data_IF_452453577409
#
_entry.id   IF_452453577409
#
_cell.length_a   1.000
_cell.length_b   1.000
_cell.length_c   1.000
_cell.angle_alpha   90.00
_cell.angle_beta   90.00
_cell.angle_gamma   90.00
#
_symmetry.space_group_name_H-M   'P 1'
#
loop_
_entity.id
_entity.type
_entity.pdbx_description
1 polymer ?
#
# COMPACT_ATOMS: atom_id res chain seq x y z
N UNK A 1 -11.96 43.04 9.62
CA UNK A 1 -11.91 41.54 10.13
C UNK A 1 -10.81 40.97 9.07
N UNK A 2 -9.90 40.70 9.87
CA UNK A 2 -9.51 39.30 8.78
C UNK A 2 -10.07 38.30 8.62
N UNK A 3 -10.09 37.58 7.29
CA UNK A 3 -10.50 36.54 6.84
C UNK A 3 -10.37 34.98 7.86
N UNK A 4 -10.86 34.34 8.36
CA UNK A 4 -10.48 33.56 8.73
C UNK A 4 -9.98 32.76 7.80
N UNK A 5 -8.59 32.33 7.98
CA UNK A 5 -7.62 31.35 7.34
C UNK A 5 -7.91 30.02 6.64
N UNK A 6 -8.11 30.14 5.22
CA UNK A 6 -8.41 28.89 4.69
C UNK A 6 -8.21 27.75 5.46
N UNK A 7 -8.95 27.16 6.15
CA UNK A 7 -8.78 25.59 6.53
C UNK A 7 -8.00 25.04 5.84
N UNK A 8 -6.99 24.32 6.13
CA UNK A 8 -6.23 23.45 5.24
C UNK A 8 -7.05 22.18 4.85
N UNK A 9 -7.64 22.08 4.01
CA UNK A 9 -8.82 21.39 2.81
C UNK A 9 -7.34 20.21 2.79
N UNK A 10 -7.30 19.40 3.22
CA UNK A 10 -6.57 18.59 3.00
C UNK A 10 -7.13 17.47 1.80
N UNK A 11 -6.08 17.79 0.66
CA UNK A 11 -6.33 17.20 -0.14
C UNK A 11 -6.38 15.75 -0.33
N UNK A 12 -7.66 15.25 -0.83
CA UNK A 12 -7.93 13.95 -1.16
C UNK A 12 -6.85 13.07 -1.60
N UNK A 13 -5.83 13.76 -2.37
CA UNK A 13 -4.83 13.43 -3.03
C UNK A 13 -3.23 12.37 -2.11
N UNK A 14 -3.46 14.10 -1.12
CA UNK A 14 -2.23 14.17 0.27
C UNK A 14 -2.81 12.63 1.41
N UNK A 15 -4.39 12.70 1.56
CA UNK A 15 -4.66 11.49 1.98
C UNK A 15 -4.05 9.77 1.03
N UNK A 16 -4.56 9.93 0.38
CA UNK A 16 -4.34 9.18 -0.55
C UNK A 16 -2.62 8.34 -0.35
N UNK A 17 -1.95 9.40 -1.03
CA UNK A 17 -0.22 9.36 -0.98
C UNK A 17 0.18 8.79 0.54
N UNK A 18 -0.47 9.20 1.47
CA UNK A 18 0.12 8.65 3.19
C UNK A 18 -0.64 7.52 3.19
N UNK A 19 -2.00 7.24 2.62
CA UNK A 19 -2.17 5.50 2.76
C UNK A 19 -1.39 4.73 1.96
N UNK A 20 -1.04 5.34 0.88
CA UNK A 20 -0.45 3.94 0.08
C UNK A 20 1.16 4.01 0.84
N UNK A 21 1.84 5.16 1.24
CA UNK A 21 2.93 4.91 2.02
C UNK A 21 3.17 3.87 2.77
N UNK A 22 2.08 4.39 4.14
CA UNK A 22 1.75 3.38 4.61
C UNK A 22 1.50 1.81 4.78
N UNK A 23 0.34 1.39 3.47
CA UNK A 23 0.24 0.43 2.99
C UNK A 23 1.22 -0.52 2.48
N UNK A 24 2.46 0.77 1.93
CA UNK A 24 3.70 0.08 1.18
C UNK A 24 4.66 -0.40 2.30
N UNK A 25 4.55 0.37 3.57
CA UNK A 25 6.01 -0.17 4.53
C UNK A 25 4.77 -1.23 5.28
N UNK A 26 3.88 -1.44 5.45
CA UNK A 26 3.38 -2.52 6.15
C UNK A 26 3.56 -4.27 5.07
N UNK A 27 3.62 -4.04 3.58
CA UNK A 27 3.89 -5.16 2.53
C UNK A 27 5.59 -5.23 2.65
N UNK A 28 6.31 -4.05 2.72
CA UNK A 28 7.77 -4.47 2.86
C UNK A 28 7.98 -4.93 4.59
N UNK A 29 7.45 -4.62 5.21
CA UNK A 29 7.67 -5.49 6.48
C UNK A 29 7.18 -6.80 6.47
N UNK A 30 6.26 -7.50 5.86
CA UNK A 30 5.69 -8.53 5.62
C UNK A 30 6.62 -9.76 4.58
N UNK A 31 6.95 -8.51 3.51
CA UNK A 31 7.79 -9.11 2.32
C UNK A 31 9.28 -9.44 2.90
N UNK A 32 9.47 -8.55 3.97
CA UNK A 32 11.25 -8.88 4.35
C UNK A 32 11.62 -10.18 4.84
N UNK A 33 10.47 -10.83 6.24
CA UNK A 33 11.11 -11.87 6.50
C UNK A 33 10.45 -12.93 5.60
N UNK A 34 9.49 -12.66 4.75
CA UNK A 34 9.20 -14.18 3.45
C UNK A 34 10.07 -13.93 2.92
N UNK A 35 10.45 -13.09 2.54
CA UNK A 35 12.07 -13.28 1.10
C UNK A 35 13.04 -13.14 2.07
N UNK A 36 13.47 -13.28 3.18
CA UNK A 36 14.87 -13.70 3.87
C UNK A 36 14.14 -15.42 3.71
N UNK A 37 13.44 -16.04 4.42
CA UNK A 37 13.11 -17.39 4.26
C UNK A 37 13.68 -17.95 2.58
N UNK A 38 13.08 -16.98 1.68
CA UNK A 38 12.68 -17.54 0.10
C UNK A 38 14.81 -17.93 -0.34
N UNK A 39 14.84 -16.40 0.26
CA UNK A 39 16.92 -16.78 -0.15
C UNK A 39 17.23 -17.48 0.78
N UNK A 40 17.21 -18.10 2.25
CA UNK A 40 17.78 -19.34 2.53
C UNK A 40 17.41 -20.63 2.07
N UNK A 41 16.38 -20.59 1.36
CA UNK A 41 15.59 -21.79 0.81
C UNK A 41 14.66 -22.37 1.86
N UNK A 42 14.41 -22.34 3.32
CA UNK A 42 13.88 -22.73 3.80
C UNK A 42 12.36 -22.07 4.21
N UNK A 43 12.21 -21.41 3.08
CA UNK A 43 10.52 -20.92 3.16
C UNK A 43 9.20 -22.08 2.33
N UNK A 44 8.72 -22.17 3.27
CA UNK A 44 7.50 -22.93 3.67
C UNK A 44 6.67 -22.44 2.11
N UNK A 45 5.86 -23.49 1.68
CA UNK A 45 5.22 -23.39 0.59
C UNK A 45 3.95 -22.31 0.83
N UNK A 46 3.56 -22.20 1.85
CA UNK A 46 2.64 -20.93 2.58
C UNK A 46 3.18 -19.60 2.40
N UNK A 47 4.64 -19.54 2.84
CA UNK A 47 5.23 -18.47 2.71
C UNK A 47 5.41 -17.50 1.49
N UNK A 48 6.23 -18.64 1.11
CA UNK A 48 5.90 -18.06 -0.76
C UNK A 48 4.38 -17.39 -1.59
N UNK A 49 3.58 -18.45 -1.19
CA UNK A 49 2.23 -17.88 -1.51
C UNK A 49 2.27 -16.68 -1.08
N UNK A 50 2.04 -16.21 0.01
CA UNK A 50 1.91 -15.35 1.11
C UNK A 50 2.64 -13.80 0.73
N UNK A 51 4.26 -14.45 0.02
CA UNK A 51 5.08 -13.56 -0.72
C UNK A 51 4.75 -12.92 -1.73
N UNK A 52 3.91 -14.02 -3.02
CA UNK A 52 3.38 -13.07 -4.20
C UNK A 52 2.06 -12.43 -3.75
N UNK A 53 1.34 -12.82 -2.99
CA UNK A 53 0.47 -12.32 -2.45
C UNK A 53 0.86 -10.86 -2.16
N UNK A 54 1.72 -10.67 -1.56
CA UNK A 54 2.08 -9.21 -1.30
C UNK A 54 2.93 -8.65 -2.48
N UNK A 55 3.35 -9.37 -3.26
CA UNK A 55 4.14 -8.77 -4.66
C UNK A 55 2.69 -8.06 -4.99
N UNK A 56 1.93 -9.03 -5.46
CA UNK A 56 0.75 -8.53 -6.26
C UNK A 56 -0.30 -6.89 -5.36
N UNK A 57 -0.26 -7.06 -4.37
CA UNK A 57 -0.63 -6.42 -3.09
C UNK A 57 0.15 -4.87 -3.68
N UNK A 58 1.50 -5.18 -3.42
CA UNK A 58 2.40 -3.75 -4.01
C UNK A 58 2.11 -3.27 -5.40
N UNK A 59 2.16 -4.07 -6.25
CA UNK A 59 2.00 -3.91 -8.11
C UNK A 59 0.26 -3.23 -7.81
N UNK A 60 -0.52 -3.95 -7.18
CA UNK A 60 -2.03 -3.16 -6.98
C UNK A 60 -2.00 -1.67 -6.19
N UNK A 61 -1.46 -1.79 -5.37
CA UNK A 61 -0.91 -0.26 -5.08
C UNK A 61 -0.40 0.98 -5.63
N UNK A 62 0.25 0.42 -6.27
CA UNK A 62 1.28 1.14 -7.88
C UNK A 62 0.14 1.46 -8.46
N UNK A 63 -0.67 0.96 -8.95
CA UNK A 63 -1.82 1.51 -9.88
C UNK A 63 -3.18 1.67 -9.25
N UNK A 64 -2.73 1.96 -7.81
CA UNK A 64 -3.90 2.75 -7.46
C UNK A 64 -4.27 4.30 -7.71
N UNK A 65 -2.71 4.75 -7.90
CA UNK A 65 -3.18 6.18 -8.75
C UNK A 65 -3.59 6.44 -9.93
N UNK A 66 -3.35 5.34 -10.72
CA UNK A 66 -3.35 4.79 -12.08
C UNK A 66 -4.55 4.73 -12.32
N UNK A 67 -5.98 5.10 -11.04
CA UNK A 67 -7.22 4.65 -11.28
C UNK A 67 -8.28 5.72 -11.79
N UNK A 68 -8.84 5.76 -12.39
CA UNK A 68 -9.89 6.54 -13.42
C UNK A 68 -10.67 7.38 -12.12
N UNK A 69 -11.54 6.69 -10.88
CA UNK A 69 -11.22 7.37 -9.41
C UNK A 69 -10.67 7.99 -8.86
N UNK A 70 -9.33 8.36 -9.06
CA UNK A 70 -8.37 8.87 -7.81
C UNK A 70 -8.20 10.11 -7.94
N UNK A 71 -8.29 10.71 -7.05
CA UNK A 71 -8.60 10.58 -5.61
C UNK A 71 -9.74 10.17 -4.85
N UNK A 72 -10.70 10.31 -5.65
CA UNK A 72 -11.96 10.53 -5.00
C UNK A 72 -12.90 9.19 -4.95
N UNK A 73 -12.27 8.22 -5.46
CA UNK A 73 -12.85 6.66 -5.63
C UNK A 73 -11.21 6.10 -5.47
N UNK A 74 -11.02 5.44 -4.57
CA UNK A 74 -10.19 4.46 -4.78
C UNK A 74 -10.47 3.41 -4.25
N UNK A 75 -10.22 2.04 -5.10
CA UNK A 75 -10.57 0.46 -4.53
C UNK A 75 -8.84 0.37 -3.80
N UNK A 76 -8.85 0.26 -2.46
CA UNK A 76 -7.64 -0.15 -1.94
C UNK A 76 -7.31 -1.71 -1.95
N UNK A 77 -6.25 -2.38 -2.11
CA UNK A 77 -6.06 -3.72 -2.41
C UNK A 77 -6.08 -3.69 -0.62
N UNK A 78 -7.00 -5.58 -1.02
CA UNK A 78 -6.87 -6.34 0.25
C UNK A 78 -5.36 -6.40 0.72
N UNK A 79 -5.31 -6.34 1.93
CA UNK A 79 -3.56 -6.89 2.41
C UNK A 79 -3.52 -8.88 2.81
N UNK A 80 -3.07 -9.34 2.19
CA UNK A 80 -2.77 -10.73 2.52
C UNK A 80 -2.72 -11.18 4.01
N UNK A 81 -3.51 -11.74 4.61
CA UNK A 81 -3.44 -12.62 5.77
C UNK A 81 -2.90 -14.07 6.24
#
# INVERSE_FOLDING_TARGET
MPAPAPIPTVDPLDLAQTEIARLRSIADYAVAPLQDAVDVDEATPEEVASLKAWKKFRVALNRVPEQAGYPQVIDWPVAPT
#
